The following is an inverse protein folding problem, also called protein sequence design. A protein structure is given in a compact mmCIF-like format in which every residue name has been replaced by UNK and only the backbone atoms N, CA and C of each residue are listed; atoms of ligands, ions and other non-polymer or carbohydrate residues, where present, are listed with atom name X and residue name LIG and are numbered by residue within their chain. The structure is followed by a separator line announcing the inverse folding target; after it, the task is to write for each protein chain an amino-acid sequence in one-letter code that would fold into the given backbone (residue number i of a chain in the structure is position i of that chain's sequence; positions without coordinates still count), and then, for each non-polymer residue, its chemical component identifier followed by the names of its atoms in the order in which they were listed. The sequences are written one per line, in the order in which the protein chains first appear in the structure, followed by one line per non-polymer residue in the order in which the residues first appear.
data_IF_205944914974
#
_entry.id   IF_205944914974
#
_cell.length_a   1.000
_cell.length_b   1.000
_cell.length_c   1.000
_cell.angle_alpha   90.00
_cell.angle_beta   90.00
_cell.angle_gamma   90.00
#
_symmetry.space_group_name_H-M   'P 1'
#
loop_
_entity.id
_entity.type
_entity.pdbx_description
1 polymer ?
#
# COMPACT_ATOMS: atom_id res chain seq x y z
N UNK A 1 0.63 -7.66 5.21
CA UNK A 1 1.16 -7.82 3.84
C UNK A 1 1.65 -9.38 3.53
N UNK A 2 1.46 -9.96 4.59
CA UNK A 2 1.84 -11.51 4.54
C UNK A 2 0.76 -12.42 3.42
N UNK A 3 -0.20 -12.09 3.44
CA UNK A 3 -1.57 -12.93 2.75
C UNK A 3 -1.57 -12.64 0.92
N UNK A 4 -1.43 -11.50 0.90
CA UNK A 4 -1.43 -10.75 -0.48
C UNK A 4 0.15 -11.37 -1.05
N UNK A 5 1.24 -11.06 -0.24
CA UNK A 5 2.57 -11.65 -0.88
C UNK A 5 2.52 -13.31 -1.23
N UNK A 6 2.07 -14.04 -0.11
CA UNK A 6 2.00 -15.53 -0.07
C UNK A 6 1.21 -15.62 -1.40
N UNK A 7 -0.56 -15.34 -1.80
CA UNK A 7 -0.98 -15.70 -2.79
C UNK A 7 -0.47 -15.47 -4.28
N UNK A 8 0.19 -14.46 -4.32
CA UNK A 8 1.18 -14.02 -5.23
C UNK A 8 2.14 -15.15 -5.88
N UNK A 9 2.99 -15.10 -4.80
CA UNK A 9 4.57 -15.86 -4.95
C UNK A 9 3.87 -17.20 -5.27
N UNK A 10 2.56 -17.84 -4.95
CA UNK A 10 2.11 -18.97 -4.84
C UNK A 10 1.76 -19.48 -6.62
N UNK A 11 1.22 -18.43 -6.95
CA UNK A 11 0.88 -17.91 -8.41
C UNK A 11 1.72 -18.07 -9.37
N UNK A 12 3.15 -17.93 -9.04
CA UNK A 12 4.54 -17.99 -9.37
C UNK A 12 4.90 -18.99 -10.30
N UNK A 13 5.00 -18.52 -11.95
CA UNK A 13 5.13 -20.21 -12.49
C UNK A 13 6.50 -20.71 -12.12
N UNK A 14 6.44 -21.97 -11.95
CA UNK A 14 7.88 -22.85 -11.77
C UNK A 14 9.16 -22.97 -12.75
N UNK A 15 8.34 -22.58 -13.89
CA UNK A 15 8.94 -22.88 -15.26
C UNK A 15 9.96 -21.49 -15.76
N UNK A 16 9.41 -20.51 -14.97
CA UNK A 16 10.13 -19.21 -14.82
C UNK A 16 11.52 -19.41 -14.04
N UNK A 17 11.42 -19.89 -12.69
CA UNK A 17 12.46 -19.94 -12.09
C UNK A 17 13.50 -21.20 -12.39
N UNK A 18 12.67 -22.48 -13.28
CA UNK A 18 13.99 -22.77 -14.01
C UNK A 18 14.51 -22.80 -15.32
N UNK A 19 13.69 -21.85 -16.33
CA UNK A 19 14.54 -21.26 -17.11
C UNK A 19 15.69 -20.08 -16.99
N UNK A 20 15.50 -19.50 -15.47
CA UNK A 20 16.48 -18.59 -15.13
C UNK A 20 17.76 -19.65 -14.63
N UNK A 21 17.66 -20.80 -13.95
CA UNK A 21 18.83 -21.84 -13.67
C UNK A 21 19.29 -22.19 -14.66
N UNK A 22 18.61 -22.39 -16.14
CA UNK A 22 19.51 -23.12 -17.17
C UNK A 22 20.17 -21.85 -17.48
N UNK A 23 20.29 -20.06 -17.88
CA UNK A 23 20.49 -19.38 -18.44
C UNK A 23 21.79 -19.56 -17.52
N UNK A 24 21.91 -19.76 -16.38
CA UNK A 24 23.25 -19.56 -15.24
C UNK A 24 22.84 -18.54 -14.30
N UNK A 25 22.04 -17.92 -14.08
CA UNK A 25 21.02 -16.71 -13.35
C UNK A 25 21.61 -17.11 -11.95
N UNK A 26 22.54 -15.48 -10.99
CA UNK A 26 22.55 -15.87 -9.77
C UNK A 26 20.89 -15.99 -9.16
N UNK A 27 21.27 -16.46 -7.62
CA UNK A 27 20.20 -16.95 -6.65
C UNK A 27 19.39 -15.19 -6.15
N UNK A 28 19.79 -14.27 -6.49
CA UNK A 28 20.24 -12.56 -6.71
C UNK A 28 19.65 -12.30 -7.69
N UNK A 29 20.09 -12.39 -9.09
CA UNK A 29 19.35 -12.25 -9.82
C UNK A 29 18.13 -12.54 -10.48
N UNK A 30 17.94 -13.71 -10.04
CA UNK A 30 16.59 -14.50 -9.90
C UNK A 30 15.49 -13.66 -9.44
N UNK A 31 15.95 -13.26 -8.05
CA UNK A 31 15.22 -12.72 -7.31
C UNK A 31 14.48 -11.50 -8.14
N UNK A 32 15.83 -10.36 -8.24
CA UNK A 32 15.38 -9.17 -8.47
C UNK A 32 15.06 -9.12 -10.04
N UNK A 33 15.25 -10.16 -11.45
CA UNK A 33 14.67 -10.01 -12.44
C UNK A 33 13.40 -10.66 -12.90
N UNK A 34 13.39 -11.30 -11.70
CA UNK A 34 11.80 -12.59 -12.23
C UNK A 34 10.79 -12.91 -10.52
N UNK A 35 11.01 -12.65 -10.13
CA UNK A 35 10.36 -13.40 -8.67
C UNK A 35 9.88 -11.15 -8.04
N UNK A 36 10.68 -10.09 -8.43
CA UNK A 36 10.05 -8.79 -7.69
C UNK A 36 9.54 -8.34 -8.87
N UNK A 37 9.85 -8.51 -10.45
CA UNK A 37 8.67 -8.34 -10.94
C UNK A 37 7.27 -8.93 -11.34
N UNK A 38 7.59 -10.00 -11.27
CA UNK A 38 6.52 -11.39 -11.27
C UNK A 38 5.33 -11.18 -10.05
N UNK A 39 5.71 -10.54 -8.61
CA UNK A 39 5.15 -10.70 -7.39
C UNK A 39 4.62 -8.97 -7.72
N UNK A 40 5.12 -8.29 -8.13
CA UNK A 40 4.80 -6.31 -7.89
C UNK A 40 2.98 -6.85 -7.86
N UNK A 41 2.09 -6.98 -8.40
CA UNK A 41 1.02 -6.75 -8.62
C UNK A 41 0.25 -7.19 -6.76
N UNK A 42 1.31 -7.84 -6.26
CA UNK A 42 0.73 -8.92 -5.37
C UNK A 42 1.23 -7.67 -4.13
N UNK A 43 2.50 -7.11 -3.80
CA UNK A 43 3.08 -6.47 -3.03
C UNK A 43 2.25 -5.21 -3.33
N UNK A 44 2.03 -4.65 -4.29
CA UNK A 44 1.45 -3.79 -4.68
C UNK A 44 -0.28 -3.72 -3.76
N UNK A 45 -1.05 -5.07 -3.83
CA UNK A 45 -1.98 -5.17 -3.19
C UNK A 45 -1.60 -5.48 -1.95
N UNK A 46 -0.77 -6.07 -1.35
CA UNK A 46 -0.37 -5.76 0.07
C UNK A 46 0.02 -4.63 0.55
N UNK A 47 0.59 -3.63 0.16
CA UNK A 47 0.60 -2.46 0.43
C UNK A 47 -0.71 -1.58 0.39
N UNK A 48 -1.68 -1.67 0.04
CA UNK A 48 -2.87 -1.38 -0.11
C UNK A 48 -3.76 -1.59 0.99
N UNK A 49 -3.72 -2.80 1.48
CA UNK A 49 -4.19 -3.74 2.26
C UNK A 49 -3.96 -3.05 3.83
N UNK A 50 -2.44 -2.51 3.86
CA UNK A 50 -1.86 -1.99 4.86
C UNK A 50 -1.95 -0.54 4.88
N UNK A 51 -1.93 0.63 3.87
CA UNK A 51 -1.84 1.83 4.07
C UNK A 51 -3.18 2.54 4.22
N UNK A 52 -4.04 1.79 4.06
CA UNK A 52 -5.72 2.23 4.30
C UNK A 52 -6.05 2.10 5.41
N UNK A 53 -5.87 1.07 6.04
CA UNK A 53 -6.16 0.84 7.57
C UNK A 53 -4.99 2.07 8.51
N UNK A 54 -3.10 1.72 7.88
CA UNK A 54 -2.67 2.48 8.26
C UNK A 54 -3.02 4.07 9.19
N UNK A 55 -3.59 4.45 7.95
CA UNK A 55 -3.89 6.10 7.85
C UNK A 55 -5.02 6.61 8.71
N UNK A 56 -5.81 5.83 8.84
CA UNK A 56 -6.59 5.76 9.77
C UNK A 56 -6.36 5.36 11.59
N UNK A 57 -5.17 4.81 12.04
CA UNK A 57 -4.55 4.61 13.64
C UNK A 57 -4.57 5.37 14.14
N UNK A 58 -4.80 6.46 14.00
CA UNK A 58 -4.56 8.11 14.57
C UNK A 58 -4.58 7.81 16.50
N UNK A 59 -5.82 7.21 16.48
CA UNK A 59 -6.28 6.64 18.08
C UNK A 59 -5.27 5.38 18.60
N UNK A 60 -4.78 4.69 18.03
CA UNK A 60 -3.74 3.57 18.87
C UNK A 60 -2.60 4.44 18.63
N UNK A 61 -1.58 5.71 18.33
CA UNK A 61 -0.89 6.61 18.40
C UNK A 61 -0.92 7.63 19.57
N UNK A 62 -2.38 7.83 19.69
CA UNK A 62 -2.45 8.72 20.44
C UNK A 62 -2.41 7.56 22.33
N UNK A 63 -3.05 6.71 22.31
CA UNK A 63 -2.75 5.79 23.31
C UNK A 63 -1.46 5.66 23.78
N UNK A 64 -0.99 5.10 22.62
CA UNK A 64 0.44 4.69 22.60
C UNK A 64 1.98 5.57 23.36
N UNK A 65 1.50 6.58 22.45
CA UNK A 65 2.57 7.73 22.45
C UNK A 65 2.44 9.39 22.60
N UNK A 66 1.58 8.79 24.06
CA UNK A 66 0.67 10.20 24.69
C UNK A 66 0.50 11.86 23.79
N UNK A 67 0.15 11.63 22.81
CA UNK A 67 0.31 12.72 21.82
C UNK A 67 0.98 13.46 21.57
N UNK A 68 2.55 12.97 21.90
CA UNK A 68 3.68 13.83 21.63
C UNK A 68 3.96 14.01 20.23
N UNK A 69 3.40 13.56 19.17
CA UNK A 69 3.68 13.38 17.71
C UNK A 69 1.73 13.56 17.13
N UNK A 70 1.85 14.75 16.84
CA UNK A 70 0.20 15.10 15.93
C UNK A 70 0.38 14.13 14.61
N UNK A 71 -0.86 13.11 14.39
CA UNK A 71 -1.02 12.98 13.33
C UNK A 71 -2.21 13.73 12.59
N UNK A 72 -2.17 13.65 11.27
CA UNK A 72 -3.32 14.28 10.58
C UNK A 72 -4.92 13.91 11.38
N UNK A 73 -4.93 12.74 11.90
CA UNK A 73 -6.37 12.25 12.24
C UNK A 73 -6.53 13.05 13.99
N UNK A 74 -5.16 13.45 14.54
CA UNK A 74 -5.08 13.68 16.07
C UNK A 74 -5.94 15.33 15.79
N UNK A 75 -5.49 15.98 14.54
CA UNK A 75 -5.72 17.47 14.19
C UNK A 75 -6.96 17.20 13.87
N UNK A 76 -7.67 16.67 12.88
CA UNK A 76 -8.89 16.70 13.11
C UNK A 76 -9.82 16.87 13.96
N UNK A 77 -9.46 15.62 14.81
CA UNK A 77 -10.36 15.18 16.47
C UNK A 77 -9.77 16.25 16.74
N UNK A 78 -9.28 17.46 17.57
CA UNK A 78 -8.71 18.35 18.09
C UNK A 78 -9.88 19.73 17.67
N UNK A 79 -9.58 19.95 16.04
CA UNK A 79 -10.75 20.51 15.89
C UNK A 79 -12.04 20.53 16.02
N UNK A 80 -12.78 19.61 16.18
CA UNK A 80 -13.98 18.71 16.24
C UNK A 80 -14.58 19.12 17.83
N UNK A 81 -13.11 18.97 18.99
CA UNK A 81 -13.70 18.12 20.30
C UNK A 81 -13.02 19.28 21.05
N UNK A 82 -11.65 20.14 20.79
CA UNK A 82 -11.47 20.68 21.54
C UNK A 82 -11.73 22.04 21.19
N UNK A 83 -11.53 22.94 20.41
CA UNK A 83 -11.85 23.62 19.63
C UNK A 83 -13.37 24.46 19.06
N UNK A 84 -14.45 23.18 18.78
CA UNK A 84 -14.94 23.15 18.14
C UNK A 84 -15.59 23.80 16.89
N UNK A 85 -14.80 23.86 15.99
CA UNK A 85 -14.81 24.27 14.32
C UNK A 85 -15.25 23.46 14.13
N UNK A 86 -16.15 23.53 13.84
CA UNK A 86 -17.03 22.47 12.76
C UNK A 86 -16.57 22.78 11.36
N UNK A 87 -16.79 23.43 10.90
CA UNK A 87 -16.05 24.29 9.41
C UNK A 87 -14.91 23.69 9.28
N UNK A 88 -13.73 24.12 10.21
CA UNK A 88 -12.93 23.79 9.68
C UNK A 88 -12.30 22.00 9.80
N UNK A 89 -12.75 21.44 10.90
CA UNK A 89 -13.10 20.01 10.82
C UNK A 89 -13.67 19.59 9.91
N UNK A 90 -14.43 19.83 9.21
CA UNK A 90 -15.14 19.61 8.11
C UNK A 90 -14.13 19.82 6.87
N UNK A 91 -13.49 21.14 6.84
CA UNK A 91 -12.56 20.67 5.68
C UNK A 91 -11.69 20.02 5.02
N UNK A 92 -11.04 19.79 6.86
CA UNK A 92 -9.68 19.21 6.36
C UNK A 92 -10.16 17.64 6.26
N UNK A 93 -11.41 17.01 6.72
CA UNK A 93 -11.69 15.83 6.61
C UNK A 93 -12.26 15.99 5.64
N UNK A 94 -12.14 16.55 4.38
CA UNK A 94 -12.53 16.27 3.31
C UNK A 94 -11.44 16.65 2.33
N UNK A 95 -10.81 17.00 2.76
CA UNK A 95 -9.37 17.34 2.18
C UNK A 95 -8.45 15.95 2.18
N UNK A 96 -8.63 15.31 3.21
CA UNK A 96 -8.25 13.87 4.00
C UNK A 96 -8.53 13.16 2.73
N UNK A 97 -9.86 13.06 2.95
CA UNK A 97 -10.53 11.74 1.69
C UNK A 97 -10.28 12.26 0.56
N UNK A 98 -9.98 13.23 -0.23
CA UNK A 98 -9.76 13.88 -1.57
C UNK A 98 -8.41 12.92 -1.40
N UNK A 99 -7.38 13.28 -0.57
CA UNK A 99 -6.16 12.75 -0.93
C UNK A 99 -6.13 11.56 -0.51
N UNK A 100 -6.70 10.64 0.55
CA UNK A 100 -6.65 9.40 0.13
C UNK A 100 -7.60 8.68 -1.02
N UNK A 101 -8.60 9.49 -1.36
CA UNK A 101 -9.00 9.24 -2.94
C UNK A 101 -8.13 9.34 -3.96
N UNK A 102 -7.63 10.16 -4.22
CA UNK A 102 -6.47 10.70 -5.45
C UNK A 102 -5.43 9.07 -4.67
N UNK A 103 -4.53 8.68 -3.51
CA UNK A 103 -3.55 7.94 -3.82
C UNK A 103 -4.25 6.58 -4.28
N UNK A 104 -5.63 6.05 -3.76
CA UNK A 104 -6.18 5.21 -4.50
C UNK A 104 -6.57 5.23 -5.85
N UNK A 105 -6.68 6.39 -6.26
CA UNK A 105 -7.28 6.57 -7.56
C UNK A 105 -5.81 5.80 -8.68
N UNK A 106 -4.74 6.90 -8.18
CA UNK A 106 -3.35 6.40 -8.60
C UNK A 106 -2.85 4.99 -8.34
N UNK A 107 -2.89 4.33 -7.88
CA UNK A 107 -2.68 2.98 -6.96
C UNK A 107 -3.40 2.21 -8.28
N UNK A 108 -5.05 2.28 -8.09
CA UNK A 108 -5.81 1.20 -8.91
C UNK A 108 -5.36 1.84 -10.08
N UNK A 109 -4.70 3.07 -10.93
CA UNK A 109 -4.40 2.80 -12.16
C UNK A 109 -2.89 2.19 -12.39
N UNK A 110 -1.66 1.99 -11.55
CA UNK A 110 -0.66 1.63 -11.40
C UNK A 110 -0.93 0.00 -11.61
N UNK A 111 -1.96 -0.30 -10.68
CA UNK A 111 -1.82 -1.91 -10.72
C UNK A 111 -2.86 -2.01 -11.94
N UNK A 112 -3.73 -1.36 -12.40
CA UNK A 112 -4.16 -1.86 -14.33
C UNK A 112 -3.43 -1.67 -14.63
N UNK A 113 -1.96 -0.62 -15.09
CA UNK A 113 -1.15 -1.12 -15.76
C UNK A 113 -0.33 -2.11 -15.80
N UNK A 114 -0.05 -2.73 -14.52
CA UNK A 114 0.96 -3.86 -14.22
C UNK A 114 0.39 -5.22 -14.72
N UNK A 115 -1.41 -5.42 -14.42
CA UNK A 115 -2.06 -6.59 -14.33
C UNK A 115 -1.83 -6.31 -16.61
N UNK A 116 -2.19 -5.52 -17.06
CA UNK A 116 -2.20 -5.41 -18.24
C UNK A 116 -0.67 -5.98 -18.85
N UNK A 117 -0.22 -5.40 -18.39
CA UNK A 117 1.24 -5.91 -19.54
C UNK A 117 1.90 -7.52 -19.35
N UNK A 118 1.53 -8.25 -17.82
CA UNK A 118 1.65 -9.50 -17.56
C UNK A 118 0.29 -10.88 -18.61
N UNK A 119 -0.69 -9.91 -18.93
CA UNK A 119 -1.51 -10.40 -20.42
C UNK A 119 -1.51 -10.47 -21.74
N UNK A 120 0.40 -9.38 -21.85
CA UNK A 120 0.80 -9.32 -23.54
C UNK A 120 2.07 -10.17 -23.53
N UNK A 121 3.09 -10.64 -22.17
CA UNK A 121 3.60 -11.31 -22.49
C UNK A 121 3.58 -12.92 -22.34
#
# INVERSE_FOLDING_TARGET
MVMPLYSSLEKLDKSCLEAARDLGASKLQTFIRIIIPLTMPGIIAGCLLVLLPAMGLFYVADLMGGAKNLLIGNVIKSQFLNIRDWPFGAATSICLTLVMGLMLWIYYRAAKLLNKKGELE
#
